data_IF_737495420483
#
_entry.id   IF_737495420483
#
_cell.length_a   1.000
_cell.length_b   1.000
_cell.length_c   1.000
_cell.angle_alpha   90.00
_cell.angle_beta   90.00
_cell.angle_gamma   90.00
#
_symmetry.space_group_name_H-M   'P 1'
#
loop_
_entity.id
_entity.type
_entity.pdbx_description
1 polymer ?
#
# COMPACT_ATOMS: atom_id res chain seq x y z
N UNK A 1 23.20 -2.00 12.32
CA UNK A 1 23.04 -2.37 11.35
C UNK A 1 24.26 -1.40 10.54
N UNK A 2 24.95 -2.21 9.48
CA UNK A 2 25.87 -1.17 8.70
C UNK A 2 24.95 -0.43 7.38
N UNK A 3 25.22 0.40 6.86
CA UNK A 3 25.35 1.35 6.10
C UNK A 3 24.56 0.40 4.65
N UNK A 4 25.66 -0.85 4.21
CA UNK A 4 25.18 -1.52 3.22
C UNK A 4 23.98 -2.07 3.20
N UNK A 5 23.72 -3.00 3.98
CA UNK A 5 22.78 -3.55 5.17
C UNK A 5 21.51 -2.94 5.16
N UNK A 6 21.76 -1.12 5.21
CA UNK A 6 20.40 -0.11 5.67
C UNK A 6 20.33 0.04 3.97
N UNK A 7 21.01 0.06 3.14
CA UNK A 7 20.56 0.52 1.64
C UNK A 7 20.06 -0.82 1.23
N UNK A 8 20.45 -2.05 1.06
CA UNK A 8 19.74 -3.46 0.44
C UNK A 8 17.86 -3.73 1.66
N UNK A 9 18.37 -3.14 2.70
CA UNK A 9 16.34 -2.94 2.80
C UNK A 9 16.14 -1.85 2.53
N UNK A 10 16.36 -0.74 1.93
CA UNK A 10 15.66 0.59 1.70
C UNK A 10 15.56 0.24 -0.31
N UNK A 11 16.25 -0.76 -0.66
CA UNK A 11 16.33 -1.29 -2.09
C UNK A 11 15.02 -2.29 -2.37
N UNK A 12 15.11 -2.96 -1.24
CA UNK A 12 13.89 -4.35 -1.29
C UNK A 12 12.84 -3.45 -1.31
N UNK A 13 12.36 -2.40 -0.12
CA UNK A 13 11.16 -1.78 -0.27
C UNK A 13 10.77 -1.17 -1.73
N UNK A 14 11.77 -0.09 -2.21
CA UNK A 14 11.73 0.54 -3.46
C UNK A 14 11.42 -0.20 -4.28
N UNK A 15 12.12 -2.03 -4.32
CA UNK A 15 11.63 -2.72 -5.72
C UNK A 15 10.12 -3.13 -5.63
N UNK A 16 9.94 -3.56 -3.98
CA UNK A 16 8.35 -4.01 -3.55
C UNK A 16 7.75 -3.12 -4.72
N UNK A 17 7.45 -1.63 -4.28
CA UNK A 17 6.64 -0.50 -4.41
C UNK A 17 6.87 -0.76 -5.91
N UNK A 18 8.22 -0.34 -7.20
CA UNK A 18 7.94 -0.55 -8.13
C UNK A 18 7.12 -1.76 -9.11
N UNK A 19 7.19 -2.91 -8.28
CA UNK A 19 6.17 -4.13 -8.84
C UNK A 19 5.17 -3.24 -8.46
N UNK A 20 4.80 -2.95 -7.40
CA UNK A 20 3.02 -2.36 -7.11
C UNK A 20 2.82 -1.29 -8.86
N UNK A 21 3.41 -0.48 -8.95
CA UNK A 21 3.58 0.42 -9.88
C UNK A 21 3.51 -0.04 -10.85
N UNK A 22 4.02 -1.06 -11.44
CA UNK A 22 4.28 -1.58 -12.46
C UNK A 22 2.82 -2.73 -12.94
N UNK A 23 2.45 -3.52 -11.61
CA UNK A 23 0.89 -3.73 -11.82
C UNK A 23 0.10 -3.28 -11.53
N UNK A 24 -0.07 -2.16 -11.37
CA UNK A 24 -1.57 -1.25 -11.42
C UNK A 24 -1.13 -0.34 -13.35
N UNK A 25 -0.24 -0.10 -13.67
CA UNK A 25 0.00 0.02 -14.61
C UNK A 25 -0.05 -0.74 -15.92
N UNK A 26 -0.19 -1.86 -15.69
CA UNK A 26 -0.73 -3.31 -16.38
C UNK A 26 -1.57 -3.40 -16.31
N UNK A 27 -2.60 -3.20 -15.07
CA UNK A 27 -4.36 -3.25 -15.04
C UNK A 27 -4.73 -2.34 -15.92
N UNK A 28 -4.00 -1.44 -15.87
CA UNK A 28 -4.59 -0.04 -16.79
C UNK A 28 -4.62 0.10 -18.16
N UNK A 29 -4.19 -1.07 -18.57
CA UNK A 29 -3.87 -1.25 -19.81
C UNK A 29 -5.18 -2.18 -20.50
N UNK A 30 -5.45 -2.43 -19.45
CA UNK A 30 -6.72 -4.12 -19.64
C UNK A 30 -8.16 -3.35 -18.81
N UNK A 31 -8.16 -2.20 -18.48
CA UNK A 31 -9.35 -1.94 -17.69
C UNK A 31 -9.96 -1.40 -18.78
N UNK A 32 -11.63 -1.72 -19.04
CA UNK A 32 -12.41 -1.59 -20.01
C UNK A 32 -13.64 0.27 -19.54
N UNK A 33 -13.02 0.46 -18.33
CA UNK A 33 -14.36 1.98 -18.37
C UNK A 33 -13.20 2.72 -17.90
N UNK A 34 -13.55 3.91 -17.79
CA UNK A 34 -13.00 4.97 -17.47
C UNK A 34 -12.41 5.25 -15.69
N UNK A 35 -13.65 5.05 -15.27
CA UNK A 35 -13.87 4.94 -13.77
C UNK A 35 -12.39 3.96 -12.84
N UNK A 36 -12.42 3.13 -13.70
CA UNK A 36 -11.61 1.40 -13.69
C UNK A 36 -10.01 2.16 -13.70
N UNK A 37 -9.93 2.88 -14.92
CA UNK A 37 -8.23 3.14 -15.21
C UNK A 37 -8.49 4.16 -14.35
N UNK A 38 -9.13 5.53 -13.77
CA UNK A 38 -9.04 6.65 -12.92
C UNK A 38 -8.72 6.14 -11.51
N UNK A 39 -9.15 4.98 -10.82
CA UNK A 39 -8.43 4.03 -9.97
C UNK A 39 -7.69 3.90 -9.66
N UNK A 40 -7.35 2.73 -10.72
CA UNK A 40 -5.45 1.76 -10.99
C UNK A 40 -5.14 3.40 -11.23
N UNK A 41 -5.07 4.44 -11.78
CA UNK A 41 -4.09 5.51 -11.65
C UNK A 41 -4.26 6.27 -10.54
N UNK A 42 -5.18 6.41 -9.31
CA UNK A 42 -4.48 6.63 -7.87
C UNK A 42 -3.78 6.00 -7.26
N UNK A 43 -4.18 4.55 -7.59
CA UNK A 43 -3.41 3.18 -6.66
C UNK A 43 -2.23 3.45 -7.53
N UNK A 44 -1.40 3.39 -8.65
CA UNK A 44 0.00 3.80 -8.92
C UNK A 44 0.63 5.19 -8.53
N UNK A 45 -0.18 6.14 -7.91
CA UNK A 45 0.37 7.15 -8.05
C UNK A 45 0.74 7.56 -6.32
N UNK A 46 -0.26 6.24 -5.33
CA UNK A 46 0.04 6.49 -4.40
C UNK A 46 1.73 5.83 -4.19
N UNK A 47 1.85 4.60 -4.68
CA UNK A 47 3.11 3.43 -4.92
C UNK A 47 4.11 4.17 -4.74
N UNK A 48 3.96 5.71 -6.42
CA UNK A 48 5.26 6.22 -6.72
C UNK A 48 5.57 7.42 -5.32
N UNK A 49 4.31 7.97 -4.34
CA UNK A 49 4.50 8.58 -3.48
C UNK A 49 5.69 7.67 -2.22
N UNK A 50 5.11 6.27 -2.23
CA UNK A 50 6.01 5.36 -0.81
C UNK A 50 7.59 5.39 -1.94
N UNK A 51 7.68 5.26 -3.14
CA UNK A 51 9.30 4.76 -3.40
C UNK A 51 9.81 6.58 -3.20
N UNK A 52 8.84 7.71 -3.34
CA UNK A 52 9.93 9.58 -3.00
C UNK A 52 9.82 9.15 -1.14
N UNK A 53 8.76 8.42 -0.97
CA UNK A 53 9.27 8.65 0.76
C UNK A 53 10.64 7.83 0.85
N UNK A 54 10.19 6.56 0.64
CA UNK A 54 11.98 5.71 0.70
C UNK A 54 13.12 6.33 -0.01
N UNK A 55 13.45 7.19 -0.78
CA UNK A 55 14.54 7.72 -1.47
C UNK A 55 14.89 9.23 -0.95
N UNK A 56 13.78 9.80 -0.13
CA UNK A 56 14.35 10.98 0.42
C UNK A 56 14.96 10.24 2.29
N UNK A 57 14.55 9.09 2.59
CA UNK A 57 15.47 8.59 3.70
C UNK A 57 16.84 8.44 3.52
N UNK A 58 16.96 8.03 2.43
CA UNK A 58 18.60 8.05 1.84
C UNK A 58 19.38 9.56 2.09
N UNK A 59 18.62 10.82 1.67
CA UNK A 59 19.19 12.06 2.08
C UNK A 59 18.63 12.70 3.03
N UNK A 60 17.85 12.41 3.68
CA UNK A 60 17.19 12.93 5.39
C UNK A 60 16.66 12.05 5.97
N UNK A 61 16.68 12.50 7.70
CA UNK A 61 16.39 11.52 8.67
C UNK A 61 14.77 12.06 8.97
N UNK A 62 14.25 10.72 9.32
CA UNK A 62 12.90 10.21 9.16
C UNK A 62 12.86 11.14 10.64
N UNK A 63 11.51 11.86 11.17
CA UNK A 63 11.01 12.47 12.60
C UNK A 63 9.67 11.37 12.95
N UNK A 64 9.71 11.12 14.23
CA UNK A 64 8.62 10.09 14.86
C UNK A 64 7.17 11.16 14.16
N UNK A 65 7.39 12.56 14.42
CA UNK A 65 5.96 13.21 14.56
C UNK A 65 5.45 12.97 12.99
N UNK A 66 5.81 12.37 12.10
CA UNK A 66 5.15 12.36 10.81
C UNK A 66 4.48 11.09 10.43
N UNK A 67 4.57 10.43 11.56
CA UNK A 67 3.36 8.94 11.45
C UNK A 67 2.25 8.98 12.61
N UNK A 68 1.06 9.31 11.47
CA UNK A 68 -0.14 9.25 12.22
C UNK A 68 -0.79 7.65 12.36
N UNK A 69 -1.86 7.85 13.43
CA UNK A 69 -2.59 6.84 13.70
C UNK A 69 -3.96 6.96 12.64
N UNK A 70 -4.01 5.00 12.41
CA UNK A 70 -5.11 5.14 11.30
C UNK A 70 -6.09 4.32 11.94
N UNK A 71 -7.81 4.82 11.63
CA UNK A 71 -8.84 3.47 11.97
C UNK A 71 -8.17 2.23 11.25
N UNK A 72 -8.71 1.14 11.40
CA UNK A 72 -8.93 0.17 11.08
C UNK A 72 -10.31 -0.39 10.82
N UNK A 73 -11.08 -0.35 9.54
CA UNK A 73 -12.52 -0.81 9.59
C UNK A 73 -12.22 -2.38 9.33
N UNK A 74 -11.55 -3.30 9.27
CA UNK A 74 -11.13 -4.47 9.04
C UNK A 74 -11.92 -5.24 8.41
N UNK A 75 -12.75 -4.43 7.04
CA UNK A 75 -13.27 -5.28 5.83
C UNK A 75 -12.50 -5.99 5.06
N UNK A 76 -11.39 -5.83 5.04
CA UNK A 76 -10.56 -6.74 4.42
C UNK A 76 -10.33 -8.10 4.98
N UNK A 77 -10.67 -8.19 6.10
CA UNK A 77 -10.27 -9.09 6.89
C UNK A 77 -11.41 -10.27 6.53
N UNK A 78 -12.58 -10.08 6.30
CA UNK A 78 -13.60 -10.64 6.55
C UNK A 78 -13.79 -11.47 5.11
N UNK A 79 -13.34 -10.73 3.76
CA UNK A 79 -13.16 -11.21 2.52
C UNK A 79 -12.54 -12.29 2.91
N UNK A 80 -13.20 -13.86 2.29
CA UNK A 80 -12.30 -14.87 1.87
C UNK A 80 -11.57 -15.51 0.39
N UNK A 81 -12.18 -14.03 -0.07
CA UNK A 81 -12.49 -14.42 -1.72
C UNK A 81 -10.54 -14.61 -2.37
N UNK A 82 -10.47 -15.67 -3.27
CA UNK A 82 -8.96 -16.08 -3.61
C UNK A 82 -8.62 -14.68 -4.62
N UNK A 83 -7.84 -13.94 -4.08
CA UNK A 83 -7.64 -12.61 -5.06
C UNK A 83 -7.30 -12.84 -6.52
N UNK A 84 -6.39 -14.18 -6.81
CA UNK A 84 -6.22 -14.31 -7.86
C UNK A 84 -7.54 -14.09 -9.17
N UNK A 85 -7.92 -15.06 -8.51
CA UNK A 85 -9.63 -15.37 -9.09
C UNK A 85 -10.73 -14.61 -9.64
N UNK A 86 -10.28 -13.55 -8.95
CA UNK A 86 -11.47 -12.35 -9.36
C UNK A 86 -11.35 -11.68 -10.36
N UNK A 87 -12.56 -11.66 -10.75
CA UNK A 87 -12.55 -11.01 -12.03
C UNK A 87 -11.86 -9.11 -12.09
N UNK A 88 -11.74 -8.44 -13.48
CA UNK A 88 -11.72 -7.24 -13.47
C UNK A 88 -12.95 -6.23 -12.67
N UNK A 89 -14.10 -6.67 -12.23
CA UNK A 89 -15.01 -5.88 -12.17
C UNK A 89 -14.65 -4.53 -10.76
N UNK A 90 -15.27 -3.52 -11.07
CA UNK A 90 -15.02 -2.46 -9.85
C UNK A 90 -14.89 -3.10 -8.34
N UNK A 91 -15.72 -3.68 -8.02
CA UNK A 91 -16.00 -4.08 -6.26
C UNK A 91 -14.50 -5.14 -6.40
N UNK A 92 -14.31 -6.19 -7.12
CA UNK A 92 -13.70 -7.12 -7.16
C UNK A 92 -11.58 -6.46 -7.38
N UNK A 93 -11.99 -5.14 -8.27
CA UNK A 93 -10.95 -4.50 -8.30
C UNK A 93 -10.43 -3.95 -6.96
N UNK A 94 -11.67 -2.93 -6.20
CA UNK A 94 -11.48 -2.65 -4.55
C UNK A 94 -11.33 -3.70 -3.43
N UNK A 95 -11.41 -4.68 -3.70
CA UNK A 95 -10.87 -6.21 -2.73
C UNK A 95 -9.53 -6.86 -3.40
N UNK A 96 -8.93 -6.67 -4.55
CA UNK A 96 -7.73 -6.70 -4.66
C UNK A 96 -6.55 -5.69 -4.50
N UNK A 97 -7.16 -4.56 -4.33
CA UNK A 97 -6.83 -3.18 -3.46
C UNK A 97 -6.59 -3.68 -2.20
N UNK A 98 -7.21 -3.52 -1.21
CA UNK A 98 -7.77 -3.81 -0.06
C UNK A 98 -6.86 -4.76 0.60
N UNK A 99 -6.92 -6.27 -0.08
CA UNK A 99 -5.70 -6.57 0.15
C UNK A 99 -4.47 -7.31 0.08
N UNK A 100 -4.52 -6.18 -1.31
CA UNK A 100 -2.39 -5.97 -1.29
C UNK A 100 -2.30 -4.71 0.11
N UNK A 101 -2.96 -3.81 0.03
CA UNK A 101 -2.75 -3.01 1.28
C UNK A 101 -2.73 -3.65 2.55
N UNK A 102 -3.33 -4.57 2.89
CA UNK A 102 -3.35 -5.35 4.41
C UNK A 102 -1.88 -6.14 4.10
N UNK A 103 -1.33 -6.71 2.80
CA UNK A 103 -0.59 -7.23 3.37
C UNK A 103 1.15 -6.30 3.36
N UNK A 104 0.80 -5.30 2.20
CA UNK A 104 2.00 -4.41 2.83
C UNK A 104 1.72 -3.80 3.98
N UNK A 105 1.00 -3.57 4.62
CA UNK A 105 0.88 -2.94 6.38
C UNK A 105 1.57 -4.07 6.84
N UNK A 106 1.22 -5.15 6.88
CA UNK A 106 1.54 -6.61 7.28
C UNK A 106 3.43 -6.49 7.47
N UNK A 107 3.54 -6.58 6.40
CA UNK A 107 4.89 -6.57 6.17
C UNK A 107 5.77 -5.44 6.72
N UNK A 108 5.15 -4.32 6.83
CA UNK A 108 6.01 -3.00 7.55
C UNK A 108 5.72 -3.15 8.88
N UNK A 109 4.90 -3.74 9.23
CA UNK A 109 4.96 -3.59 10.72
C UNK A 109 5.69 -4.81 11.18
N UNK A 110 5.62 -5.72 10.73
CA UNK A 110 6.99 -7.04 11.22
C UNK A 110 8.05 -6.63 10.78
N UNK A 111 8.98 -5.60 9.59
CA UNK A 111 9.89 -5.08 9.43
C UNK A 111 10.25 -3.67 10.10
N UNK A 112 9.47 -3.09 10.59
CA UNK A 112 9.72 -1.69 11.90
C UNK A 112 10.00 -2.98 13.39
N UNK A 113 9.17 -4.21 13.29
CA UNK A 113 9.71 -4.55 14.40
C UNK A 113 10.93 -5.59 14.52
N UNK A 114 11.22 -6.23 13.64
CA UNK A 114 13.11 -6.96 12.92
C UNK A 114 13.79 -6.12 13.03
N UNK A 115 13.49 -4.61 12.85
CA UNK A 115 14.71 -3.90 12.45
C UNK A 115 14.51 -2.40 13.52
N UNK A 116 15.11 -2.71 14.85
CA UNK A 116 14.58 -2.06 16.04
C UNK A 116 15.32 -0.25 15.71
N UNK A 117 16.45 -0.45 15.10
CA UNK A 117 17.21 1.03 15.05
C UNK A 117 16.45 1.77 14.57
N UNK A 118 16.63 3.14 15.27
CA UNK A 118 15.53 4.46 15.23
C UNK A 118 15.07 4.84 13.72
N UNK A 119 15.69 5.12 12.92
CA UNK A 119 15.79 5.52 11.56
C UNK A 119 14.53 4.61 10.59
N UNK A 120 15.16 3.45 10.57
CA UNK A 120 14.63 1.76 10.02
C UNK A 120 13.12 1.79 10.29
N UNK A 121 13.21 1.77 11.79
CA UNK A 121 12.12 1.01 12.33
C UNK A 121 10.67 2.19 12.04
N UNK A 122 11.12 3.90 12.21
CA UNK A 122 10.42 4.87 12.07
C UNK A 122 10.18 5.10 10.73
N UNK A 123 10.96 4.77 9.05
CA UNK A 123 10.07 4.54 7.92
C UNK A 123 9.55 3.30 7.62
N UNK A 124 9.61 2.04 8.33
CA UNK A 124 8.50 0.80 8.60
C UNK A 124 6.79 1.42 9.06
N UNK A 125 7.59 1.64 10.48
CA UNK A 125 5.95 3.02 11.02
C UNK A 125 5.34 3.61 10.46
N UNK A 126 6.31 4.12 9.26
CA UNK A 126 5.71 5.65 8.71
C UNK A 126 4.59 4.79 6.96
N UNK A 127 5.65 3.91 6.84
CA UNK A 127 4.95 3.06 5.51
C UNK A 127 3.87 2.13 6.13
N UNK A 128 3.68 1.67 6.75
CA UNK A 128 2.49 0.58 7.37
C UNK A 128 1.53 1.91 7.59
N UNK A 129 1.57 2.74 8.50
CA UNK A 129 0.71 3.84 8.27
C UNK A 129 -0.29 4.46 7.27
N UNK A 130 0.83 4.20 6.34
CA UNK A 130 0.41 4.79 4.85
C UNK A 130 -0.73 4.29 4.43
N UNK A 131 -0.15 3.05 4.47
CA UNK A 131 -0.92 1.61 3.84
C UNK A 131 -2.04 1.19 4.73
N UNK A 132 -2.27 1.36 5.53
CA UNK A 132 -3.83 1.41 6.64
C UNK A 132 -4.25 2.85 5.97
N UNK A 133 -4.08 3.88 5.91
CA UNK A 133 -4.90 4.60 5.01
C UNK A 133 -5.38 4.30 4.08
N UNK A 134 -4.60 3.94 3.10
CA UNK A 134 -4.70 3.32 1.52
C UNK A 134 -6.21 2.18 1.79
N UNK A 135 -5.50 1.48 2.99
CA UNK A 135 -6.71 0.35 2.88
C UNK A 135 -8.09 0.68 3.32
N UNK A 136 -7.84 1.81 4.29
CA UNK A 136 -8.99 2.58 4.52
C UNK A 136 -9.98 3.23 4.03
N UNK A 137 -9.37 3.74 2.85
CA UNK A 137 -9.80 4.83 1.91
C UNK A 137 -10.64 3.26 0.67
N UNK A 138 -10.32 2.18 0.33
CA UNK A 138 -10.52 1.14 -0.08
C UNK A 138 -11.63 0.34 0.18
N UNK A 139 -11.81 0.33 1.23
CA UNK A 139 -12.96 0.00 2.53
C UNK A 139 -14.02 1.10 2.98
N UNK A 140 -13.73 2.31 2.76
CA UNK A 140 -15.00 3.36 2.72
C UNK A 140 -15.55 2.94 1.05
N UNK A 141 -14.68 3.27 -0.08
CA UNK A 141 -15.01 3.27 -1.33
C UNK A 141 -16.09 2.01 -1.13
N UNK A 142 -15.99 0.79 -1.44
CA UNK A 142 -16.31 -0.98 -0.91
C UNK A 142 -17.95 -0.80 0.06
N UNK A 143 -17.61 0.38 1.03
CA UNK A 143 -19.05 0.12 1.55
C UNK A 143 -19.83 0.85 1.07
N UNK A 144 -19.30 2.32 0.45
CA UNK A 144 -20.35 3.25 -0.09
C UNK A 144 -21.18 2.43 -1.70
N UNK A 145 -19.84 1.52 -2.12
CA UNK A 145 -20.67 0.93 -3.53
C UNK A 145 -21.83 0.04 -2.69
N UNK A 146 -21.37 -0.59 -2.06
CA UNK A 146 -22.47 -1.39 -1.44
C UNK A 146 -23.63 -0.88 -1.01
N UNK A 147 -23.56 0.49 -0.25
CA UNK A 147 -24.71 0.77 0.17
C UNK A 147 -25.51 1.60 -1.14
N UNK A 148 -24.83 1.76 -2.16
CA UNK A 148 -25.61 2.59 -3.34
C UNK A 148 -26.57 1.43 -4.22
N UNK A 149 -26.55 0.37 -3.50
CA UNK A 149 -27.25 -0.82 -3.79
C UNK A 149 -26.84 -1.76 -5.60
N UNK A 150 -25.56 -1.35 -5.56
CA UNK A 150 -24.84 -2.12 -6.55
C UNK A 150 -24.39 -3.26 -6.41
#
# INVERSE_FOLDING_TARGET
MTEQEFNEILDFAVDREREAVQFYRDLQKDAKFASQIEMLKELEDMELGHIEVIENIRRKRVSEADIPTVPNLRISEYISADVEELDFSYPNILIRAMKREENSFKLYTEMSQKFPDGEISLLFRKLASDEAKHKLLFERLYDDWIRAGN
#
